data_IF_336193712797
#
_entry.id   IF_336193712797
#
_cell.length_a   1.000
_cell.length_b   1.000
_cell.length_c   1.000
_cell.angle_alpha   90.00
_cell.angle_beta   90.00
_cell.angle_gamma   90.00
#
_symmetry.space_group_name_H-M   'P 1'
#
loop_
_entity.id
_entity.type
_entity.pdbx_description
1 polymer ?
#
# COMPACT_ATOMS: atom_id res chain seq x y z
N UNK A 1 -51.21 36.41 39.19
CA UNK A 1 -51.63 37.15 37.67
C UNK A 1 -50.33 36.75 36.59
N UNK A 2 -49.22 37.12 37.12
CA UNK A 2 -47.87 36.76 36.33
C UNK A 2 -47.63 34.95 36.11
N UNK A 3 -47.62 34.35 37.01
CA UNK A 3 -47.44 32.95 36.63
C UNK A 3 -48.45 32.19 35.77
N UNK A 4 -49.72 33.29 35.97
CA UNK A 4 -50.27 32.39 35.17
C UNK A 4 -50.70 32.54 33.46
N UNK A 5 -49.75 33.60 33.26
CA UNK A 5 -49.48 34.26 32.24
C UNK A 5 -48.56 33.44 31.62
N UNK A 6 -47.76 32.97 32.15
CA UNK A 6 -46.23 32.29 32.01
C UNK A 6 -46.66 30.88 31.81
N UNK A 7 -47.08 30.38 32.39
CA UNK A 7 -47.53 28.86 32.30
C UNK A 7 -48.64 28.89 30.93
N UNK A 8 -49.00 30.28 30.67
CA UNK A 8 -49.91 29.89 29.02
C UNK A 8 -49.30 29.96 28.07
N UNK A 9 -48.22 31.34 28.30
CA UNK A 9 -47.28 31.24 27.11
C UNK A 9 -46.37 29.98 26.86
N UNK A 10 -46.12 28.96 27.99
CA UNK A 10 -45.10 27.61 27.85
C UNK A 10 -46.25 26.65 27.10
N UNK A 11 -47.42 26.75 27.33
CA UNK A 11 -48.75 25.74 26.90
C UNK A 11 -48.26 25.72 25.13
N UNK A 12 -48.73 27.28 25.04
CA UNK A 12 -48.98 27.92 23.54
C UNK A 12 -47.50 27.35 22.75
N UNK A 13 -46.04 27.34 23.14
CA UNK A 13 -45.11 27.12 22.65
C UNK A 13 -44.74 25.73 22.29
N UNK A 14 -45.20 25.20 23.80
CA UNK A 14 -44.78 23.52 23.83
C UNK A 14 -46.10 23.13 22.37
N UNK A 15 -46.77 23.53 22.30
CA UNK A 15 -48.50 22.78 21.71
C UNK A 15 -48.00 23.39 20.32
N UNK A 16 -47.02 24.41 19.88
CA UNK A 16 -46.94 25.26 18.57
C UNK A 16 -45.43 24.56 18.28
N UNK A 17 -44.90 24.40 19.04
CA UNK A 17 -43.52 23.24 18.80
C UNK A 17 -44.02 22.03 18.49
N UNK A 18 -45.18 21.14 19.10
CA UNK A 18 -45.51 20.00 18.70
C UNK A 18 -46.07 19.58 17.63
N UNK A 19 -47.55 20.89 17.47
CA UNK A 19 -48.11 21.05 16.03
C UNK A 19 -47.14 21.17 14.73
N UNK A 20 -46.10 21.81 14.87
CA UNK A 20 -44.98 22.40 13.79
C UNK A 20 -44.31 21.09 13.63
N UNK A 21 -43.58 20.29 14.38
CA UNK A 21 -42.53 18.87 14.63
C UNK A 21 -43.76 17.95 14.11
N UNK A 22 -45.25 17.90 14.24
CA UNK A 22 -46.03 16.65 13.66
C UNK A 22 -46.08 16.93 12.16
N UNK A 23 -46.26 18.25 12.22
CA UNK A 23 -46.34 18.78 10.37
C UNK A 23 -45.05 18.23 9.71
N UNK A 24 -43.82 18.55 9.82
CA UNK A 24 -42.73 18.14 9.40
C UNK A 24 -42.44 16.63 9.55
N UNK A 25 -42.72 15.82 10.91
CA UNK A 25 -42.82 14.39 10.99
C UNK A 25 -43.83 13.72 9.83
N UNK A 26 -44.38 14.24 8.88
CA UNK A 26 -44.69 13.24 7.59
C UNK A 26 -43.44 12.38 7.24
N UNK A 27 -43.84 11.19 7.40
CA UNK A 27 -43.17 9.98 6.57
C UNK A 27 -43.70 10.47 5.25
N UNK A 28 -42.47 10.76 3.99
CA UNK A 28 -43.04 11.04 2.60
C UNK A 28 -44.08 9.75 2.05
N UNK A 29 -45.20 10.87 1.59
CA UNK A 29 -45.82 9.45 1.11
C UNK A 29 -45.63 8.78 -0.04
N UNK A 30 -45.74 7.39 -0.13
CA UNK A 30 -45.56 6.61 -0.69
C UNK A 30 -46.41 6.47 -2.08
N UNK A 31 -46.39 8.00 -2.89
CA UNK A 31 -47.02 8.12 -3.81
C UNK A 31 -45.80 8.09 -5.08
N UNK A 32 -44.95 8.16 -5.09
CA UNK A 32 -43.50 8.10 -5.77
C UNK A 32 -42.82 6.87 -5.86
N UNK A 33 -42.90 5.48 -6.00
CA UNK A 33 -41.49 4.43 -5.98
C UNK A 33 -40.62 5.33 -7.42
N UNK A 34 -39.59 5.54 -6.77
CA UNK A 34 -38.57 6.26 -7.21
C UNK A 34 -38.57 5.64 -8.94
N UNK A 35 -38.87 6.34 -10.19
CA UNK A 35 -39.16 5.98 -11.37
C UNK A 35 -38.01 4.56 -11.69
N UNK A 36 -38.18 3.20 -12.49
CA UNK A 36 -37.15 2.52 -12.22
C UNK A 36 -36.15 3.25 -13.59
N UNK A 37 -35.02 3.15 -12.65
CA UNK A 37 -33.90 3.46 -13.48
C UNK A 37 -33.16 2.24 -14.29
N UNK A 38 -33.50 2.12 -15.57
CA UNK A 38 -33.04 1.18 -16.53
C UNK A 38 -31.86 0.94 -17.17
N UNK A 39 -30.89 2.39 -16.91
CA UNK A 39 -29.68 2.20 -16.93
C UNK A 39 -29.05 1.64 -15.75
N UNK A 40 -29.43 1.47 -14.85
CA UNK A 40 -28.69 1.32 -13.29
C UNK A 40 -29.27 -0.35 -13.15
N UNK A 41 -29.96 -0.52 -13.48
CA UNK A 41 -30.64 -1.66 -13.58
C UNK A 41 -30.26 -2.93 -14.45
N UNK A 42 -29.81 -2.24 -15.99
CA UNK A 42 -29.00 -3.25 -16.90
C UNK A 42 -27.57 -3.47 -16.57
N UNK A 43 -27.13 -2.48 -16.11
CA UNK A 43 -25.60 -2.66 -15.29
C UNK A 43 -25.98 -3.32 -14.06
N UNK A 44 -26.78 -3.51 -13.29
CA UNK A 44 -26.66 -4.53 -12.00
C UNK A 44 -26.75 -5.98 -12.55
N UNK A 45 -27.59 -5.67 -13.62
CA UNK A 45 -28.11 -7.14 -14.04
C UNK A 45 -26.91 -7.99 -14.42
N UNK A 46 -26.10 -7.27 -15.36
CA UNK A 46 -24.92 -7.66 -15.85
C UNK A 46 -23.62 -7.94 -14.88
N UNK A 47 -23.36 -7.02 -14.33
CA UNK A 47 -22.35 -7.25 -13.00
C UNK A 47 -22.81 -8.79 -12.31
N UNK A 48 -23.88 -8.68 -11.93
CA UNK A 48 -24.69 -9.98 -11.38
C UNK A 48 -24.55 -11.31 -12.06
N UNK A 49 -24.89 -11.21 -13.46
CA UNK A 49 -24.46 -12.52 -14.23
C UNK A 49 -23.50 -12.74 -14.58
N UNK A 50 -22.34 -11.75 -14.30
CA UNK A 50 -20.72 -12.16 -14.71
C UNK A 50 -20.04 -12.74 -13.58
N UNK A 51 -20.88 -12.10 -12.10
CA UNK A 51 -20.34 -12.52 -10.65
C UNK A 51 -19.58 -13.90 -10.34
N UNK A 52 -20.12 -14.92 -11.24
CA UNK A 52 -19.34 -15.73 -11.25
C UNK A 52 -19.09 -16.77 -12.73
N UNK A 53 -18.91 -15.53 -13.15
CA UNK A 53 -18.19 -15.36 -14.61
C UNK A 53 -19.23 -16.58 -15.72
N UNK A 54 -20.50 -16.45 -15.30
CA UNK A 54 -21.52 -17.20 -16.57
C UNK A 54 -21.51 -16.45 -17.51
N UNK A 55 -21.96 -14.94 -17.71
CA UNK A 55 -22.02 -14.32 -19.06
C UNK A 55 -20.95 -14.17 -19.50
N UNK A 56 -19.54 -14.01 -18.78
CA UNK A 56 -18.26 -13.88 -19.45
C UNK A 56 -17.81 -15.61 -20.35
N UNK A 57 -18.52 -16.73 -19.57
CA UNK A 57 -18.15 -17.70 -20.12
C UNK A 57 -19.21 -17.59 -21.70
N UNK A 58 -20.62 -17.71 -21.34
CA UNK A 58 -21.29 -17.65 -22.67
C UNK A 58 -21.10 -16.55 -23.71
N UNK A 59 -20.82 -15.36 -23.69
CA UNK A 59 -20.08 -14.33 -24.60
C UNK A 59 -19.12 -14.76 -24.83
N UNK A 60 -17.87 -15.53 -24.90
CA UNK A 60 -16.83 -16.64 -25.57
C UNK A 60 -17.31 -17.64 -26.10
N UNK A 61 -18.09 -17.89 -25.68
CA UNK A 61 -18.51 -19.64 -26.49
C UNK A 61 -19.77 -19.23 -26.99
N UNK A 62 -19.78 -18.47 -28.19
CA UNK A 62 -21.20 -17.92 -28.70
C UNK A 62 -21.88 -19.46 -29.63
N UNK A 63 -21.47 -20.32 -29.56
CA UNK A 63 -21.90 -21.65 -30.49
C UNK A 63 -22.33 -22.34 -29.75
N UNK A 64 -22.70 -22.36 -27.97
CA UNK A 64 -22.80 -23.54 -27.18
C UNK A 64 -24.32 -22.73 -26.51
N UNK A 65 -24.93 -23.20 -27.35
CA UNK A 65 -26.56 -23.04 -26.60
C UNK A 65 -27.48 -23.42 -25.80
N UNK A 66 -26.28 -24.27 -24.64
CA UNK A 66 -26.65 -24.99 -23.97
C UNK A 66 -26.66 -23.77 -22.49
N UNK A 67 -25.37 -22.55 -22.76
CA UNK A 67 -24.79 -21.69 -21.77
C UNK A 67 -25.84 -20.32 -22.39
N UNK A 68 -25.92 -20.11 -23.43
CA UNK A 68 -27.05 -19.09 -24.07
C UNK A 68 -28.04 -19.05 -23.28
N UNK A 69 -28.62 -20.57 -23.46
CA UNK A 69 -30.15 -20.82 -23.21
C UNK A 69 -30.33 -20.64 -21.32
N UNK A 70 -29.21 -21.07 -20.71
CA UNK A 70 -29.02 -20.84 -18.85
C UNK A 70 -28.84 -19.54 -18.74
N UNK A 71 -28.34 -18.72 -19.44
CA UNK A 71 -27.86 -16.61 -19.39
C UNK A 71 -29.08 -16.43 -19.59
N UNK A 72 -29.75 -17.04 -20.83
CA UNK A 72 -31.68 -16.40 -21.03
C UNK A 72 -32.43 -16.16 -19.89
N UNK A 73 -32.10 -17.41 -19.35
CA UNK A 73 -33.17 -17.80 -17.72
C UNK A 73 -32.44 -17.19 -17.25
N UNK A 74 -31.38 -17.04 -16.33
CA UNK A 74 -30.75 -16.05 -15.31
C UNK A 74 -31.52 -14.69 -15.62
N UNK A 75 -31.03 -13.99 -17.32
CA UNK A 75 -31.51 -12.85 -17.25
C UNK A 75 -32.76 -12.61 -17.20
N UNK A 76 -33.79 -13.44 -17.35
CA UNK A 76 -35.38 -12.90 -17.63
C UNK A 76 -35.43 -13.33 -16.09
N UNK A 77 -35.09 -14.02 -15.27
CA UNK A 77 -35.28 -14.14 -13.67
C UNK A 77 -34.77 -13.10 -12.89
N UNK A 78 -33.33 -12.78 -13.35
CA UNK A 78 -33.10 -10.92 -12.92
C UNK A 78 -33.80 -10.21 -12.97
N UNK A 79 -34.63 -9.27 -14.05
CA UNK A 79 -35.50 -8.81 -14.83
C UNK A 79 -37.37 -8.84 -14.27
N UNK A 80 -37.23 -7.58 -13.48
CA UNK A 80 -38.96 -7.38 -13.18
C UNK A 80 -39.62 -7.73 -14.60
N UNK A 81 -40.97 -8.50 -14.29
CA UNK A 81 -41.59 -8.72 -15.55
C UNK A 81 -42.27 -7.93 -16.70
N UNK A 82 -42.16 -6.89 -16.36
CA UNK A 82 -43.02 -5.66 -17.18
C UNK A 82 -41.77 -5.22 -18.34
N UNK A 83 -40.33 -5.70 -17.82
CA UNK A 83 -39.10 -5.36 -18.17
C UNK A 83 -38.79 -6.21 -19.90
N UNK A 84 -38.72 -5.75 -21.02
CA UNK A 84 -37.84 -6.56 -22.53
C UNK A 84 -36.85 -6.04 -22.26
N UNK A 85 -36.02 -7.06 -22.94
CA UNK A 85 -34.44 -6.95 -23.33
C UNK A 85 -33.87 -6.79 -24.58
N UNK A 86 -32.90 -6.43 -24.55
CA UNK A 86 -32.60 -7.03 -25.72
C UNK A 86 -30.66 -7.00 -25.76
N UNK A 87 -29.87 -8.51 -24.96
CA UNK A 87 -29.10 -8.17 -24.67
C UNK A 87 -27.35 -8.46 -26.23
N UNK A 88 -26.56 -7.91 -26.27
CA UNK A 88 -25.69 -8.12 -27.43
C UNK A 88 -24.28 -8.40 -26.81
N UNK A 89 -23.82 -9.24 -27.51
CA UNK A 89 -22.30 -9.25 -27.53
C UNK A 89 -21.63 -8.57 -28.43
N UNK A 90 -20.96 -8.10 -28.14
CA UNK A 90 -19.56 -7.70 -29.28
C UNK A 90 -18.30 -8.01 -29.03
N UNK A 91 -17.39 -7.77 -30.10
CA UNK A 91 -16.03 -8.24 -29.92
C UNK A 91 -15.49 -7.31 -30.69
N UNK A 92 -13.91 -7.07 -30.12
CA UNK A 92 -13.15 -5.61 -30.40
C UNK A 92 -12.85 -6.34 -31.84
N UNK A 93 -12.78 -5.57 -33.02
CA UNK A 93 -12.59 -5.39 -34.38
C UNK A 93 -11.40 -4.70 -34.27
N UNK A 94 -10.18 -4.88 -35.49
CA UNK A 94 -9.82 -3.75 -36.56
C UNK A 94 -10.38 -3.31 -37.53
N UNK A 95 -11.19 -2.71 -38.05
CA UNK A 95 -11.42 -2.03 -39.48
C UNK A 95 -10.12 -1.90 -40.40
N UNK A 96 -10.49 -2.37 -41.42
CA UNK A 96 -9.26 -2.25 -42.60
C UNK A 96 -9.58 -0.74 -42.81
N UNK A 97 -7.96 -0.01 -41.91
CA UNK A 97 -7.59 1.57 -41.48
C UNK A 97 -7.11 1.85 -40.18
N UNK A 98 -7.40 0.56 -39.46
CA UNK A 98 -6.77 0.77 -38.30
C UNK A 98 -7.53 1.47 -36.72
N UNK A 99 -9.04 1.77 -37.18
CA UNK A 99 -9.74 1.84 -36.63
C UNK A 99 -10.65 0.65 -35.34
N UNK A 100 -10.24 1.10 -34.16
CA UNK A 100 -11.21 0.04 -33.64
C UNK A 100 -12.77 0.04 -33.73
N UNK A 101 -13.26 -0.94 -34.20
CA UNK A 101 -14.79 -1.52 -34.50
C UNK A 101 -15.53 -2.27 -33.62
N UNK A 102 -16.46 -2.04 -32.92
CA UNK A 102 -16.84 -2.97 -32.33
C UNK A 102 -17.98 -4.37 -33.11
N UNK A 103 -17.81 -5.62 -33.53
CA UNK A 103 -18.63 -5.84 -34.25
C UNK A 103 -19.17 -7.00 -33.43
N UNK A 104 -20.93 -7.10 -33.53
CA UNK A 104 -22.20 -7.60 -33.00
C UNK A 104 -21.67 -9.33 -33.35
N UNK A 105 -21.50 -10.13 -32.45
CA UNK A 105 -21.21 -12.04 -32.48
C UNK A 105 -22.33 -12.33 -32.06
N UNK A 106 -23.01 -12.05 -31.19
CA UNK A 106 -24.50 -12.96 -31.20
C UNK A 106 -25.53 -12.06 -30.12
N UNK A 107 -26.79 -12.18 -30.15
CA UNK A 107 -27.46 -11.73 -29.19
C UNK A 107 -29.10 -12.06 -28.98
N UNK A 108 -30.09 -11.97 -27.72
CA UNK A 108 -30.84 -12.46 -27.38
C UNK A 108 -31.52 -11.53 -27.12
N UNK A 109 -33.14 -11.88 -27.47
CA UNK A 109 -33.67 -10.83 -27.18
C UNK A 109 -35.26 -11.21 -26.94
N UNK A 110 -35.96 -10.82 -25.47
CA UNK A 110 -37.29 -11.35 -25.49
C UNK A 110 -38.36 -10.11 -26.01
N UNK A 111 -37.84 -9.53 -27.07
CA UNK A 111 -38.96 -8.77 -27.82
C UNK A 111 -38.85 -8.04 -29.33
N UNK A 112 -39.18 -8.47 -30.13
CA UNK A 112 -39.61 -7.61 -31.51
C UNK A 112 -38.91 -6.24 -31.34
N UNK A 113 -39.36 -5.57 -30.03
CA UNK A 113 -39.01 -4.38 -30.48
C UNK A 113 -39.09 -3.81 -28.93
N UNK A 114 -38.20 -2.43 -28.70
CA UNK A 114 -37.75 -2.13 -27.15
C UNK A 114 -38.26 -1.30 -26.73
N UNK A 115 -39.51 -0.38 -28.03
CA UNK A 115 -40.15 0.46 -27.56
C UNK A 115 -39.53 2.37 -27.44
N UNK A 116 -40.56 2.91 -27.08
CA UNK A 116 -39.63 4.32 -27.43
C UNK A 116 -39.22 5.01 -25.72
N UNK A 117 -39.44 3.98 -24.54
CA UNK A 117 -38.96 4.30 -23.57
C UNK A 117 -37.80 3.10 -23.25
N UNK A 118 -36.81 3.43 -23.55
CA UNK A 118 -35.48 1.71 -23.42
C UNK A 118 -34.18 2.56 -23.13
N UNK A 119 -33.72 2.64 -22.67
CA UNK A 119 -32.21 2.52 -21.59
C UNK A 119 -31.19 1.49 -21.76
N UNK A 120 -29.82 1.60 -22.55
CA UNK A 120 -28.73 0.64 -21.88
C UNK A 120 -27.72 1.13 -21.69
N UNK A 121 -27.11 -0.44 -20.65
CA UNK A 121 -25.88 -0.08 -20.12
C UNK A 121 -25.10 -1.19 -21.02
N UNK A 122 -23.60 -1.02 -21.22
CA UNK A 122 -22.41 -1.60 -21.27
C UNK A 122 -21.50 -2.29 -20.31
N UNK A 123 -21.09 -3.38 -20.42
CA UNK A 123 -20.44 -4.11 -19.74
C UNK A 123 -18.97 -4.60 -20.23
N UNK A 124 -17.67 -4.77 -20.07
CA UNK A 124 -16.99 -5.57 -20.56
C UNK A 124 -16.55 -6.84 -20.15
N UNK A 125 -16.69 -7.60 -20.03
CA UNK A 125 -15.78 -9.04 -20.07
C UNK A 125 -15.18 -9.74 -20.31
N UNK A 126 -13.83 -10.65 -19.42
CA UNK A 126 -13.13 -11.36 -20.37
C UNK A 126 -13.28 -12.33 -20.16
N UNK A 127 -12.15 -12.67 -21.22
CA UNK A 127 -12.13 -14.69 -21.20
C UNK A 127 -11.44 -15.24 -20.28
N UNK A 128 -12.16 -16.68 -20.25
CA UNK A 128 -11.37 -17.46 -18.97
C UNK A 128 -9.91 -17.72 -19.17
N UNK A 129 -9.63 -17.70 -20.35
CA UNK A 129 -8.13 -17.98 -20.64
C UNK A 129 -7.35 -16.71 -20.71
N UNK A 130 -7.42 -15.34 -20.16
CA UNK A 130 -6.75 -14.43 -19.94
C UNK A 130 -6.46 -14.26 -18.66
N UNK A 131 -4.94 -14.23 -18.42
CA UNK A 131 -4.46 -13.99 -16.66
C UNK A 131 -4.04 -12.39 -17.04
N UNK A 132 -5.18 -11.74 -16.06
CA UNK A 132 -4.80 -10.41 -15.97
C UNK A 132 -3.61 -10.13 -15.02
N UNK A 133 -2.11 -10.45 -15.67
CA UNK A 133 -1.00 -9.64 -15.40
C UNK A 133 -1.23 -7.87 -14.80
N UNK A 134 -1.07 -7.89 -12.95
CA UNK A 134 -0.70 -6.34 -12.82
C UNK A 134 0.73 -6.86 -13.45
N UNK A 135 1.51 -6.04 -14.10
CA UNK A 135 3.03 -5.48 -14.21
C UNK A 135 3.65 -4.63 -13.97
N UNK A 136 4.20 -4.09 -12.60
CA UNK A 136 4.15 -3.15 -11.96
C UNK A 136 5.72 -2.17 -12.60
N UNK A 137 5.58 -0.74 -12.80
CA UNK A 137 6.62 -0.44 -13.35
C UNK A 137 7.77 -0.68 -12.62
N UNK A 138 9.08 -0.89 -12.51
CA UNK A 138 9.96 -1.18 -11.73
C UNK A 138 10.91 0.07 -11.48
N UNK A 139 10.92 0.34 -9.97
CA UNK A 139 11.61 1.27 -9.25
C UNK A 139 12.87 1.16 -9.73
N UNK A 140 13.78 2.42 -10.27
CA UNK A 140 14.70 2.54 -10.93
C UNK A 140 14.33 2.11 -12.40
N UNK A 141 13.67 1.76 -13.03
CA UNK A 141 13.67 1.67 -14.82
C UNK A 141 14.42 2.70 -15.40
N UNK A 142 13.75 4.04 -15.36
CA UNK A 142 13.69 5.43 -15.40
C UNK A 142 15.29 6.15 -15.36
N UNK A 143 15.55 5.75 -14.30
CA UNK A 143 16.55 6.10 -13.99
C UNK A 143 18.39 5.39 -13.91
N UNK A 144 17.57 4.09 -14.21
CA UNK A 144 18.90 3.59 -14.42
C UNK A 144 19.13 2.83 -13.54
N UNK A 145 18.83 3.10 -11.61
CA UNK A 145 19.15 2.96 -10.57
C UNK A 145 18.16 2.22 -9.35
N UNK A 146 17.87 1.33 -8.85
CA UNK A 146 16.95 0.78 -8.40
C UNK A 146 16.63 -0.66 -7.99
N UNK A 147 18.08 -0.61 -7.34
CA UNK A 147 18.72 -2.03 -6.44
C UNK A 147 17.32 -2.24 -4.76
N UNK A 148 16.91 -3.25 -4.75
CA UNK A 148 16.57 -3.79 -3.55
C UNK A 148 17.00 -4.81 -3.16
N UNK A 149 18.32 -4.01 -1.70
CA UNK A 149 19.07 -5.25 -0.98
C UNK A 149 18.12 -5.61 0.48
N UNK A 150 17.97 -6.63 0.00
CA UNK A 150 17.50 -7.23 1.75
C UNK A 150 18.28 -7.85 2.46
N UNK A 151 18.77 -7.10 4.07
CA UNK A 151 19.63 -7.89 4.53
C UNK A 151 19.05 -9.46 5.34
N UNK A 152 20.25 -10.07 4.76
CA UNK A 152 19.48 -11.40 4.86
C UNK A 152 20.60 -12.51 5.72
N UNK A 153 21.62 -11.71 6.53
CA UNK A 153 22.44 -12.02 7.00
C UNK A 153 22.93 -13.11 8.19
N UNK A 154 23.16 -14.53 7.85
CA UNK A 154 23.12 -15.59 8.29
C UNK A 154 24.08 -15.69 9.69
N UNK A 155 24.89 -14.50 9.41
CA UNK A 155 26.22 -14.47 10.49
C UNK A 155 25.86 -13.77 11.55
N UNK A 156 24.20 -12.72 11.72
CA UNK A 156 23.89 -11.57 12.31
C UNK A 156 22.94 -11.83 12.65
N UNK A 157 22.88 -12.21 14.47
CA UNK A 157 21.15 -12.59 15.54
C UNK A 157 20.48 -11.38 14.56
N UNK A 158 19.23 -11.27 14.66
CA UNK A 158 18.01 -10.54 14.90
C UNK A 158 17.70 -10.64 16.24
N UNK A 159 17.31 -8.92 16.33
CA UNK A 159 16.76 -8.54 17.58
C UNK A 159 14.98 -8.05 17.64
N UNK A 160 13.83 -8.00 18.97
CA UNK A 160 13.05 -7.83 18.57
C UNK A 160 12.07 -8.09 17.51
N UNK A 161 12.02 -9.17 16.55
CA UNK A 161 11.11 -9.51 15.83
C UNK A 161 10.43 -10.56 15.72
N UNK A 162 9.94 -10.91 16.83
CA UNK A 162 8.79 -11.94 17.48
C UNK A 162 7.72 -12.20 16.28
N UNK A 163 8.28 -13.98 16.18
CA UNK A 163 6.85 -13.90 14.82
C UNK A 163 7.58 -14.82 13.97
N UNK A 164 9.35 -13.60 13.59
CA UNK A 164 9.78 -13.72 12.27
C UNK A 164 11.15 -14.76 13.01
N UNK A 165 12.04 -15.37 11.96
CA UNK A 165 13.72 -14.72 12.41
C UNK A 165 13.89 -13.88 11.03
N UNK A 166 14.96 -12.78 11.28
CA UNK A 166 15.78 -11.97 10.33
C UNK A 166 15.38 -12.45 8.53
N UNK A 167 15.69 -13.83 8.66
CA UNK A 167 15.61 -14.83 7.74
C UNK A 167 13.95 -15.51 7.10
N UNK A 168 13.17 -15.18 7.57
CA UNK A 168 11.56 -15.66 7.21
C UNK A 168 11.22 -14.08 6.84
N UNK A 169 11.73 -13.10 7.57
CA UNK A 169 11.01 -12.18 7.33
C UNK A 169 11.60 -10.84 6.23
N UNK A 170 13.14 -11.50 5.67
CA UNK A 170 13.31 -11.45 4.59
C UNK A 170 13.25 -11.91 2.80
N UNK A 171 12.88 -13.29 3.74
CA UNK A 171 11.50 -13.90 2.43
C UNK A 171 10.03 -13.40 2.27
N UNK A 172 9.63 -12.68 3.17
CA UNK A 172 8.60 -12.32 2.60
C UNK A 172 8.63 -10.95 2.30
N UNK A 173 9.49 -10.42 2.85
CA UNK A 173 9.82 -9.09 1.98
C UNK A 173 10.17 -9.11 0.37
N UNK A 174 11.42 -9.82 0.81
CA UNK A 174 11.35 -10.87 -0.97
C UNK A 174 10.33 -11.10 -1.96
N UNK A 175 9.59 -11.78 -1.70
CA UNK A 175 8.32 -12.51 -2.03
C UNK A 175 7.20 -10.37 -2.70
N UNK A 176 7.20 -9.70 -1.90
CA UNK A 176 6.39 -8.89 -1.46
C UNK A 176 7.17 -7.38 -2.52
N UNK A 177 7.84 -7.34 -2.62
CA UNK A 177 8.74 -6.38 -3.27
C UNK A 177 9.72 -6.62 -4.42
N UNK A 178 10.34 -7.83 -4.59
CA UNK A 178 11.08 -8.17 -5.92
C UNK A 178 10.06 -7.97 -6.99
N UNK A 179 8.51 -7.64 -6.86
CA UNK A 179 8.12 -7.67 -8.42
C UNK A 179 8.17 -5.68 -8.92
N UNK A 180 8.09 -5.42 -7.57
CA UNK A 180 8.78 -3.97 -8.12
C UNK A 180 9.81 -2.75 -8.21
N UNK A 181 11.33 -4.04 -8.41
CA UNK A 181 12.84 -3.60 -8.29
C UNK A 181 12.87 -3.89 -9.75
N UNK A 182 13.89 -3.56 -10.04
CA UNK A 182 14.80 -4.32 -11.13
C UNK A 182 16.41 -4.88 -11.09
N UNK A 183 16.77 -4.97 -10.02
CA UNK A 183 17.26 -5.85 -9.23
C UNK A 183 16.55 -5.65 -7.20
N UNK A 184 17.21 -7.04 -7.69
CA UNK A 184 15.97 -7.49 -5.85
C UNK A 184 17.65 -8.55 -5.64
N UNK A 185 18.44 -8.24 -4.58
CA UNK A 185 19.55 -8.75 -4.05
C UNK A 185 19.53 -8.73 -2.20
N UNK A 186 19.32 -10.57 -1.80
CA UNK A 186 19.49 -10.68 -0.58
C UNK A 186 21.15 -10.70 0.00
N UNK A 187 21.51 -10.47 0.88
CA UNK A 187 22.69 -9.67 1.37
C UNK A 187 22.33 -10.90 2.58
N UNK A 188 23.59 -12.27 2.04
CA UNK A 188 23.19 -13.14 3.04
C UNK A 188 24.17 -12.92 3.84
N UNK A 189 25.40 -12.38 4.17
CA UNK A 189 26.11 -12.67 5.33
C UNK A 189 26.45 -11.37 5.60
N UNK A 190 27.06 -10.81 6.58
CA UNK A 190 28.37 -9.96 6.67
C UNK A 190 29.41 -9.36 5.39
N UNK A 191 29.60 -9.88 5.30
CA UNK A 191 30.87 -10.49 4.18
C UNK A 191 30.20 -9.64 3.10
N UNK A 192 29.11 -10.00 2.74
CA UNK A 192 28.50 -9.50 1.42
C UNK A 192 28.42 -8.21 1.86
N UNK A 193 27.37 -7.65 3.02
CA UNK A 193 27.44 -6.58 3.11
C UNK A 193 28.34 -5.69 3.25
N UNK A 194 29.50 -5.58 3.45
CA UNK A 194 30.82 -4.95 3.68
C UNK A 194 31.40 -4.67 2.14
N UNK A 195 30.86 -5.79 0.78
CA UNK A 195 30.99 -5.00 -0.24
C UNK A 195 30.07 -4.27 -0.58
N UNK A 196 28.99 -4.13 -0.40
CA UNK A 196 28.05 -2.99 -0.62
C UNK A 196 28.09 -1.65 0.10
N UNK A 197 28.73 -1.87 1.36
CA UNK A 197 29.36 -0.76 1.74
C UNK A 197 30.10 0.34 1.32
N UNK A 198 30.83 -0.78 0.39
CA UNK A 198 32.49 -0.37 0.09
C UNK A 198 32.08 -0.12 -1.69
N UNK A 199 30.83 0.14 -2.40
CA UNK A 199 30.77 0.57 -2.99
C UNK A 199 30.67 -0.43 -3.94
N UNK A 200 30.83 -2.33 -3.81
CA UNK A 200 31.28 -3.24 -4.42
C UNK A 200 29.52 -4.17 -4.68
N UNK A 201 29.49 -4.23 -6.06
CA UNK A 201 28.22 -5.55 -6.90
C UNK A 201 28.35 -6.81 -6.24
N UNK A 202 26.91 -6.92 -5.91
CA UNK A 202 27.00 -8.91 -5.25
C UNK A 202 26.82 -9.39 -6.58
N UNK A 203 25.98 -8.97 -7.69
CA UNK A 203 25.53 -9.72 -8.75
C UNK A 203 25.57 -8.94 -9.96
N UNK A 204 26.04 -7.56 -10.11
CA UNK A 204 26.72 -6.87 -11.01
C UNK A 204 25.62 -5.66 -11.31
N UNK A 205 24.62 -5.35 -9.71
CA UNK A 205 24.02 -4.61 -9.90
C UNK A 205 24.31 -3.37 -9.49
N UNK A 206 23.32 -2.01 -9.90
CA UNK A 206 24.20 -0.71 -9.39
C UNK A 206 23.71 -0.52 -7.71
N UNK A 207 25.05 -0.45 -7.10
CA UNK A 207 25.01 0.16 -5.56
C UNK A 207 24.35 1.33 -5.23
N UNK A 208 24.34 2.53 -6.28
CA UNK A 208 23.57 3.63 -5.75
C UNK A 208 22.58 3.93 -5.93
N UNK A 209 21.64 4.91 -5.51
CA UNK A 209 20.02 4.94 -5.36
C UNK A 209 19.75 3.62 -5.21
N UNK A 210 20.13 2.98 -4.34
CA UNK A 210 19.69 1.34 -4.31
C UNK A 210 18.25 1.12 -2.77
N UNK A 211 17.40 1.13 -2.79
CA UNK A 211 16.46 0.41 -1.04
C UNK A 211 17.25 -0.41 -0.27
N UNK A 212 17.77 -0.11 1.16
CA UNK A 212 18.25 -1.52 1.85
C UNK A 212 17.39 -1.57 3.57
N UNK A 213 17.02 -2.56 3.52
CA UNK A 213 16.11 -2.89 4.54
C UNK A 213 16.53 -3.50 5.18
N UNK A 214 16.87 -3.43 6.48
CA UNK A 214 17.00 -4.25 7.83
C UNK A 214 15.92 -5.11 8.41
N UNK A 215 16.14 -6.03 8.33
CA UNK A 215 15.59 -7.32 9.04
C UNK A 215 15.75 -8.10 10.30
N UNK A 216 16.57 -7.46 10.48
CA UNK A 216 17.60 -7.76 11.67
C UNK A 216 16.52 -7.20 12.81
N UNK A 217 15.66 -6.27 13.16
CA UNK A 217 15.16 -5.54 13.84
C UNK A 217 16.02 -4.30 14.24
N UNK A 218 15.62 -4.02 15.65
CA UNK A 218 16.51 -2.95 16.11
C UNK A 218 18.47 -3.16 16.04
N UNK A 219 18.49 -4.07 15.72
CA UNK A 219 20.16 -5.21 15.20
C UNK A 219 20.36 -4.65 13.84
N UNK A 220 21.44 -4.11 13.78
CA UNK A 220 21.82 -4.05 11.92
C UNK A 220 23.16 -4.92 12.23
N UNK A 221 23.48 -5.80 11.39
CA UNK A 221 24.50 -6.58 11.15
C UNK A 221 25.46 -5.30 10.48
N UNK A 222 27.03 -6.19 11.36
CA UNK A 222 28.20 -4.90 10.95
C UNK A 222 28.72 -6.39 10.47
N UNK A 223 30.05 -6.01 9.20
CA UNK A 223 30.80 -6.64 8.93
C UNK A 223 31.79 -7.11 10.02
N UNK A 224 32.46 -8.26 9.81
CA UNK A 224 33.20 -8.60 10.53
C UNK A 224 34.78 -7.94 11.27
N UNK A 225 35.21 -7.48 9.76
CA UNK A 225 36.67 -6.76 9.92
C UNK A 225 36.00 -5.62 10.82
N UNK A 226 34.84 -4.58 10.39
CA UNK A 226 34.55 -3.46 11.17
C UNK A 226 34.37 -3.83 12.78
N UNK A 227 34.13 -4.67 13.25
CA UNK A 227 34.15 -5.16 14.85
C UNK A 227 35.66 -5.28 15.37
N UNK A 228 36.95 -5.19 14.33
CA UNK A 228 37.91 -4.78 14.89
C UNK A 228 38.89 -3.87 14.75
N UNK A 229 38.71 -3.27 13.26
CA UNK A 229 38.80 -1.45 12.97
C UNK A 229 38.04 -1.04 11.76
N UNK A 230 37.79 0.06 12.12
CA UNK A 230 37.97 1.42 12.74
C UNK A 230 37.12 0.99 14.24
N UNK A 231 36.24 0.17 14.35
CA UNK A 231 34.72 0.30 15.96
C UNK A 231 35.15 -0.79 16.21
N UNK A 232 35.19 -0.69 17.56
CA UNK A 232 35.69 -0.90 19.40
C UNK A 232 34.17 -0.89 19.91
N UNK A 233 34.29 -1.43 21.11
CA UNK A 233 33.03 -1.54 22.07
C UNK A 233 32.25 -0.21 22.47
N UNK A 234 32.49 0.80 22.92
CA UNK A 234 32.15 2.25 22.93
C UNK A 234 31.82 2.90 21.91
N UNK A 235 32.48 2.43 20.82
CA UNK A 235 32.27 3.29 19.48
C UNK A 235 31.30 2.65 18.20
N UNK A 236 31.01 1.27 18.38
CA UNK A 236 29.79 0.85 17.28
C UNK A 236 29.24 1.57 17.22
N UNK A 237 28.36 3.06 18.41
CA UNK A 237 27.89 3.92 17.77
C UNK A 237 28.11 4.97 16.34
N UNK A 238 29.73 4.54 15.95
CA UNK A 238 30.60 5.26 15.13
C UNK A 238 30.41 4.76 13.57
N UNK A 239 29.82 2.92 14.14
CA UNK A 239 29.50 2.54 12.59
C UNK A 239 28.17 2.93 12.33
N UNK A 240 27.44 3.00 12.99
CA UNK A 240 25.76 3.88 12.42
C UNK A 240 26.54 5.71 12.03
N UNK A 241 27.31 6.03 12.27
CA UNK A 241 27.37 7.30 11.81
C UNK A 241 28.09 6.89 10.28
N UNK A 242 29.33 6.08 10.26
CA UNK A 242 29.57 5.95 8.97
C UNK A 242 28.67 5.03 7.95
N UNK A 243 27.53 4.16 8.29
CA UNK A 243 26.48 3.94 7.60
C UNK A 243 25.23 5.31 7.24
N UNK A 244 25.33 6.19 8.00
CA UNK A 244 24.38 7.81 7.45
C UNK A 244 25.11 8.02 6.45
N UNK A 245 26.74 8.08 6.85
CA UNK A 245 27.70 8.64 5.57
C UNK A 245 27.27 7.70 4.36
N UNK A 246 27.09 6.07 3.82
CA UNK A 246 26.84 5.35 2.89
C UNK A 246 25.46 5.80 2.57
N UNK A 247 24.30 6.16 3.44
CA UNK A 247 23.66 6.13 2.60
C UNK A 247 23.10 7.80 2.37
N UNK A 248 24.13 7.92 2.66
CA UNK A 248 23.80 9.75 1.78
C UNK A 248 24.84 10.12 0.48
N UNK A 249 26.10 9.12 0.94
CA UNK A 249 26.89 9.38 -0.37
C UNK A 249 26.55 7.95 -1.60
N UNK A 250 25.68 7.26 -1.25
CA UNK A 250 24.73 6.32 -2.17
C UNK A 250 23.58 6.63 -2.59
N UNK A 251 23.04 7.60 -1.99
CA UNK A 251 21.61 8.32 -2.35
C UNK A 251 20.83 6.79 -2.03
N UNK A 252 20.80 5.93 -0.45
CA UNK A 252 20.27 4.56 -0.38
C UNK A 252 19.07 5.69 0.42
N UNK A 253 17.68 4.65 0.41
CA UNK A 253 16.88 4.65 1.31
C UNK A 253 17.31 3.23 2.24
N UNK A 254 17.16 3.73 3.32
CA UNK A 254 17.59 3.06 4.70
C UNK A 254 16.03 2.65 5.26
N UNK A 255 15.90 1.43 5.46
CA UNK A 255 14.12 1.04 5.68
C UNK A 255 14.66 0.42 7.23
N UNK A 256 14.14 0.79 8.95
CA UNK A 256 14.14 -0.10 9.82
C UNK A 256 12.80 -0.32 10.17
N UNK A 257 12.53 -1.96 10.21
CA UNK A 257 11.27 -2.19 10.13
C UNK A 257 10.59 -1.84 11.88
N UNK A 258 11.76 -3.14 12.86
CA UNK A 258 10.78 -2.71 14.15
C UNK A 258 11.63 -2.40 15.05
N UNK A 259 10.76 -1.84 15.91
CA UNK A 259 11.87 -1.47 17.76
C UNK A 259 12.88 -0.39 17.56
N UNK A 260 13.37 0.13 18.32
CA UNK A 260 14.54 1.35 18.06
C UNK A 260 15.56 0.76 16.91
N UNK A 261 15.43 1.99 16.36
CA UNK A 261 16.78 1.73 15.07
C UNK A 261 17.87 1.65 15.81
N UNK A 262 19.03 1.30 14.94
CA UNK A 262 20.04 1.11 15.15
C UNK A 262 20.90 1.40 16.91
N UNK A 263 19.89 0.46 17.53
CA UNK A 263 19.75 0.25 19.21
C UNK A 263 21.52 -0.88 18.98
N UNK A 264 21.72 -2.07 18.44
CA UNK A 264 22.44 -3.16 18.38
C UNK A 264 22.84 -3.03 17.09
N UNK A 265 24.48 -3.13 17.43
CA UNK A 265 25.31 -3.88 16.26
C UNK A 265 25.05 -5.62 16.45
N UNK A 266 24.94 -6.07 15.28
CA UNK A 266 25.28 -7.93 15.57
C UNK A 266 25.88 -8.37 14.49
N UNK A 267 27.11 -9.36 15.13
CA UNK A 267 27.87 -10.15 14.22
C UNK A 267 27.70 -11.15 15.34
N UNK A 268 27.77 -12.69 14.78
CA UNK A 268 27.79 -13.66 15.49
C UNK A 268 29.36 -14.52 15.72
N UNK A 269 30.15 -13.48 14.71
CA UNK A 269 31.80 -14.58 14.95
C UNK A 269 32.30 -13.23 16.09
N UNK A 270 32.11 -12.17 16.01
CA UNK A 270 33.19 -11.39 16.24
C UNK A 270 32.44 -11.06 18.27
N UNK A 271 31.06 -10.86 18.22
CA UNK A 271 30.36 -11.09 19.42
C UNK A 271 29.89 -11.81 20.10
N UNK A 272 30.98 -13.52 19.78
CA UNK A 272 30.65 -14.79 20.51
C UNK A 272 29.76 -14.79 22.08
N UNK A 273 30.90 -13.60 22.62
CA UNK A 273 30.83 -14.02 23.85
C UNK A 273 29.47 -12.79 24.87
N UNK A 274 28.86 -11.99 23.71
CA UNK A 274 28.46 -10.38 24.22
C UNK A 274 27.12 -11.22 23.88
N UNK A 275 25.94 -10.39 24.81
CA UNK A 275 24.74 -10.44 24.36
C UNK A 275 23.82 -9.56 24.86
N UNK A 276 22.68 -8.97 23.86
CA UNK A 276 21.66 -8.02 24.22
C UNK A 276 20.94 -7.62 25.56
N UNK A 277 21.40 -8.16 26.71
CA UNK A 277 20.89 -8.53 27.97
C UNK A 277 20.01 -9.20 28.38
N UNK A 278 19.75 -10.13 27.02
CA UNK A 278 18.09 -11.18 27.26
C UNK A 278 18.34 -12.56 26.90
N UNK A 279 19.41 -12.58 26.86
CA UNK A 279 19.88 -13.82 26.62
C UNK A 279 20.33 -14.35 24.98
N UNK A 280 19.90 -13.21 24.19
CA UNK A 280 20.66 -12.96 22.50
C UNK A 280 22.34 -13.22 22.13
N UNK A 281 22.80 -13.61 22.20
CA UNK A 281 24.45 -13.79 21.76
C UNK A 281 24.73 -13.43 20.62
N UNK A 282 26.05 -12.69 20.08
CA UNK A 282 26.31 -12.11 19.10
C UNK A 282 25.97 -10.46 18.73
N UNK A 283 26.21 -10.24 19.82
CA UNK A 283 24.98 -8.42 19.82
C UNK A 283 26.02 -7.62 20.92
N UNK A 284 25.95 -6.31 20.36
CA UNK A 284 26.66 -4.65 21.16
C UNK A 284 25.97 -3.94 21.29
N UNK A 285 24.86 -3.50 22.33
CA UNK A 285 24.14 -2.52 22.76
C UNK A 285 24.87 -0.99 22.34
N UNK A 286 24.65 -0.31 21.37
CA UNK A 286 24.75 1.32 21.59
C UNK A 286 23.77 2.06 22.25
N UNK A 287 22.73 1.31 22.27
CA UNK A 287 21.42 2.78 22.72
C UNK A 287 21.20 3.56 21.80
N UNK A 288 20.63 4.55 22.44
CA UNK A 288 19.89 5.79 21.61
C UNK A 288 21.41 6.32 20.92
N UNK A 289 22.30 6.08 20.96
CA UNK A 289 23.39 6.66 20.56
C UNK A 289 23.83 6.31 19.72
N UNK A 290 23.13 5.06 18.57
CA UNK A 290 23.25 5.08 16.95
C UNK A 290 22.82 5.45 16.60
N UNK A 291 20.97 5.86 17.03
CA UNK A 291 20.38 6.41 15.68
C UNK A 291 21.03 8.24 15.74
N UNK A 292 21.32 8.48 17.14
CA UNK A 292 22.08 10.12 16.72
C UNK A 292 23.09 10.15 15.87
N UNK A 293 24.05 8.89 15.70
CA UNK A 293 24.72 9.00 15.28
C UNK A 293 25.26 8.62 13.67
N UNK A 294 23.81 7.55 13.30
CA UNK A 294 23.55 7.71 12.05
C UNK A 294 22.84 9.12 11.27
N UNK A 295 22.10 9.77 12.29
CA UNK A 295 21.28 10.88 11.62
C UNK A 295 22.46 12.25 11.73
N UNK A 296 23.37 12.39 12.40
CA UNK A 296 24.58 12.46 12.19
C UNK A 296 25.61 12.34 10.74
N UNK A 297 25.38 11.19 10.55
CA UNK A 297 26.23 10.53 9.43
C UNK A 297 25.61 11.11 8.15
N UNK A 298 24.20 10.82 8.46
CA UNK A 298 23.71 11.00 7.02
C UNK A 298 23.00 12.60 6.83
N UNK A 299 23.70 13.46 7.80
CA UNK A 299 23.48 14.95 7.65
C UNK A 299 25.23 15.35 7.27
N UNK A 300 25.88 14.68 7.10
CA UNK A 300 27.31 15.14 7.36
C UNK A 300 27.99 16.08 8.78
N UNK A 301 27.59 15.89 9.42
CA UNK A 301 27.69 16.87 10.89
C UNK A 301 28.57 16.04 11.53
N UNK A 302 29.64 16.81 12.18
CA UNK A 302 31.14 15.88 13.00
C UNK A 302 30.57 14.94 13.79
N UNK A 303 31.19 13.99 13.69
CA UNK A 303 30.75 12.76 14.83
C UNK A 303 30.53 12.90 16.12
N UNK A 304 29.09 12.35 16.44
CA UNK A 304 28.80 12.67 17.89
C UNK A 304 27.96 11.67 18.48
N UNK A 305 28.21 11.79 19.90
CA UNK A 305 26.83 10.50 20.19
C UNK A 305 25.78 11.07 21.45
N UNK A 306 26.19 12.45 21.17
CA UNK A 306 25.71 13.29 22.12
C UNK A 306 24.42 14.36 21.35
N UNK A 307 23.31 13.94 22.38
CA UNK A 307 22.02 14.77 21.85
C UNK A 307 21.07 14.34 22.33
N UNK A 308 19.59 14.76 22.47
CA UNK A 308 18.39 14.66 22.62
C UNK A 308 18.41 13.28 21.89
N UNK A 309 17.28 12.03 23.18
CA UNK A 309 16.70 11.29 22.66
C UNK A 309 16.02 11.53 21.45
N UNK A 310 16.15 10.52 20.18
CA UNK A 310 15.64 10.59 18.79
C UNK A 310 14.33 10.21 19.23
N UNK A 311 14.30 8.86 20.14
CA UNK A 311 13.03 7.52 19.96
C UNK A 311 12.64 7.78 21.80
N UNK A 312 11.64 7.77 21.65
CA UNK A 312 10.80 7.14 23.36
C UNK A 312 10.80 6.09 23.11
N UNK A 313 10.48 5.46 24.86
CA UNK A 313 10.28 4.69 24.92
C UNK A 313 7.75 4.77 25.22
N UNK A 314 7.78 5.49 24.51
CA UNK A 314 5.91 6.10 24.92
C UNK A 314 5.29 5.03 23.85
N UNK A 315 4.47 4.57 25.10
CA UNK A 315 4.00 3.40 24.27
C UNK A 315 2.59 3.99 23.08
N UNK A 316 2.56 3.89 21.60
CA UNK A 316 1.95 4.18 20.83
C UNK A 316 0.85 3.53 20.25
N UNK A 317 -0.20 3.20 21.20
CA UNK A 317 -0.93 2.54 20.76
C UNK A 317 -1.97 2.46 19.96
N UNK A 318 -2.29 2.14 18.79
CA UNK A 318 -3.73 2.40 18.08
C UNK A 318 -3.23 3.60 17.15
N UNK A 319 -2.00 3.77 16.52
CA UNK A 319 -1.81 4.33 15.34
C UNK A 319 -2.14 3.76 14.08
N UNK A 320 -2.76 5.10 13.15
CA UNK A 320 -3.67 4.85 12.52
C UNK A 320 -2.73 4.92 11.02
N UNK A 321 -3.20 4.47 9.91
CA UNK A 321 -2.98 4.28 8.48
C UNK A 321 -2.98 5.95 8.39
N UNK A 322 -2.62 6.39 7.84
CA UNK A 322 -2.70 7.79 6.49
C UNK A 322 -3.61 7.46 4.96
N UNK A 323 -4.12 8.80 4.82
CA UNK A 323 -5.05 8.27 3.97
C UNK A 323 -4.01 8.44 2.89
N UNK A 324 -2.51 8.93 2.64
CA UNK A 324 -1.97 8.43 1.50
C UNK A 324 -1.57 6.94 1.60
N UNK A 325 -1.30 6.39 2.91
CA UNK A 325 -1.09 4.49 2.77
C UNK A 325 -2.18 4.01 2.58
N UNK A 326 -3.54 4.28 3.42
CA UNK A 326 -4.64 3.86 2.52
C UNK A 326 -4.97 3.83 0.78
N UNK A 327 -4.74 4.93 0.10
CA UNK A 327 -4.85 5.21 -0.97
C UNK A 327 -4.11 3.88 -1.70
N UNK A 328 -2.55 3.89 -1.36
CA UNK A 328 -1.33 3.24 -2.09
C UNK A 328 -2.22 1.59 -1.89
N UNK A 329 -2.46 1.22 -0.30
CA UNK A 329 -3.31 -0.42 -0.38
C UNK A 329 -4.27 -0.50 -1.12
N UNK A 330 -5.18 0.31 -1.66
CA UNK A 330 -6.35 0.18 -2.50
C UNK A 330 -5.66 -0.37 -3.86
N UNK A 331 -4.53 0.86 -4.18
CA UNK A 331 -3.92 0.89 -5.52
C UNK A 331 -3.30 -0.20 -5.73
N UNK A 332 -2.24 -1.29 -4.93
CA UNK A 332 -1.30 -2.23 -4.83
C UNK A 332 -2.02 -3.77 -4.19
N UNK A 333 -2.68 -3.51 -3.44
CA UNK A 333 -3.80 -4.77 -3.12
C UNK A 333 -2.91 -5.47 -2.03
N UNK A 334 -2.09 -4.37 -1.12
CA UNK A 334 -1.76 -4.69 -0.12
C UNK A 334 -2.55 -4.18 1.15
N UNK A 335 -3.30 -5.07 2.28
CA UNK A 335 -3.82 -4.34 3.45
C UNK A 335 -2.96 -4.75 4.85
N UNK A 336 -1.97 -3.55 5.16
CA UNK A 336 -1.44 -4.29 6.83
C UNK A 336 -3.20 -3.90 7.42
N UNK A 337 -3.03 -4.33 8.95
CA UNK A 337 -3.79 -3.83 9.69
C UNK A 337 -3.82 -2.33 10.32
N UNK A 338 -5.31 -1.48 9.94
CA UNK A 338 -5.44 -0.21 10.12
C UNK A 338 -4.57 0.15 11.41
N UNK A 339 -4.65 -0.51 12.66
CA UNK A 339 -4.36 -0.03 13.62
C UNK A 339 -3.11 -0.84 13.95
N UNK A 340 -2.06 -0.01 14.59
CA UNK A 340 -0.26 -0.70 14.77
C UNK A 340 0.31 -0.10 16.13
N UNK A 341 1.11 -0.45 16.57
CA UNK A 341 1.49 -0.09 17.69
C UNK A 341 2.81 0.46 17.15
N UNK A 342 3.26 1.41 17.89
CA UNK A 342 4.53 2.10 17.11
C UNK A 342 5.16 2.67 18.17
N UNK A 343 5.74 1.65 19.58
CA UNK A 343 5.98 2.44 20.65
C UNK A 343 7.65 2.93 20.48
N UNK A 344 8.08 3.35 19.29
CA UNK A 344 9.54 3.35 18.75
C UNK A 344 9.69 4.66 18.02
N UNK A 345 8.21 5.65 17.94
CA UNK A 345 8.67 7.05 16.72
C UNK A 345 9.32 7.53 17.17
N UNK A 346 10.31 8.53 16.05
CA UNK A 346 10.86 9.37 15.62
C UNK A 346 10.43 10.74 16.20
N UNK A 347 10.91 11.51 16.75
CA UNK A 347 10.91 13.05 17.31
C UNK A 347 10.82 13.77 16.03
N UNK A 348 9.73 14.59 16.06
CA UNK A 348 9.56 15.25 14.71
C UNK A 348 10.90 16.17 14.79
N UNK A 349 11.27 17.09 15.58
CA UNK A 349 12.36 17.80 15.68
C UNK A 349 13.73 17.00 15.51
N UNK A 350 13.96 15.92 15.11
CA UNK A 350 14.91 15.59 14.14
C UNK A 350 14.68 15.86 12.67
N UNK A 351 13.97 16.61 12.38
CA UNK A 351 14.08 17.26 10.54
C UNK A 351 14.79 18.53 10.42
N UNK A 352 14.55 19.69 11.55
CA UNK A 352 15.42 20.70 11.97
C UNK A 352 16.81 20.03 12.40
N UNK A 353 17.07 19.44 13.47
CA UNK A 353 18.52 18.94 13.58
C UNK A 353 19.17 18.44 12.45
N UNK A 354 18.91 17.49 11.93
CA UNK A 354 19.36 17.32 10.79
C UNK A 354 19.08 17.44 9.20
N UNK A 355 18.25 18.42 8.83
CA UNK A 355 18.05 18.97 7.62
C UNK A 355 17.13 17.67 6.43
N UNK A 356 15.81 17.26 7.81
CA UNK A 356 15.27 16.13 6.92
C UNK A 356 13.91 16.81 6.47
N UNK A 357 13.75 16.39 5.51
CA UNK A 357 12.31 16.57 5.32
C UNK A 357 11.20 15.24 4.86
N UNK A 358 10.00 15.60 5.33
CA UNK A 358 9.07 14.49 5.25
C UNK A 358 9.04 13.68 4.12
N UNK A 359 8.79 12.77 3.50
CA UNK A 359 8.99 11.97 2.17
C UNK A 359 7.44 11.65 2.09
N UNK A 360 7.23 10.77 3.06
CA UNK A 360 5.95 10.14 3.69
C UNK A 360 5.73 9.61 4.91
N UNK A 361 4.05 9.75 5.45
CA UNK A 361 4.19 9.51 6.61
C UNK A 361 3.29 8.06 6.07
N UNK A 362 3.09 7.21 6.84
CA UNK A 362 2.33 5.86 6.86
C UNK A 362 1.62 5.91 7.83
N UNK A 363 1.97 6.18 8.94
CA UNK A 363 0.91 6.27 9.99
C UNK A 363 0.92 7.55 10.35
N UNK A 364 -0.42 7.92 10.89
CA UNK A 364 -0.79 9.64 11.31
C UNK A 364 0.11 10.18 12.49
N UNK A 365 1.08 11.29 12.58
CA UNK A 365 1.73 11.33 13.14
C UNK A 365 1.42 11.69 14.63
N UNK A 366 1.28 11.95 15.64
CA UNK A 366 0.89 12.24 17.13
C UNK A 366 1.08 13.24 17.73
N UNK A 367 -0.17 14.03 18.39
CA UNK A 367 0.18 15.34 18.82
C UNK A 367 0.77 15.31 19.73
N UNK A 368 1.99 14.67 20.32
CA UNK A 368 3.21 14.87 21.31
C UNK A 368 4.48 15.33 20.28
N UNK A 369 4.20 15.22 19.13
CA UNK A 369 5.70 15.54 18.56
C UNK A 369 6.39 14.47 18.06
N UNK A 370 6.05 13.39 17.36
CA UNK A 370 6.33 12.13 17.11
C UNK A 370 5.55 11.61 16.00
N UNK A 371 6.26 11.20 15.22
CA UNK A 371 6.03 10.63 13.47
C UNK A 371 6.67 9.04 13.37
N UNK A 372 5.71 8.46 14.15
CA UNK A 372 5.04 6.76 14.08
C UNK A 372 5.40 6.36 12.33
N UNK A 373 5.68 5.34 11.62
CA UNK A 373 5.84 5.15 10.24
C UNK A 373 6.21 6.09 9.46
N UNK A 374 7.45 6.48 9.39
CA UNK A 374 7.62 8.06 8.92
C UNK A 374 8.69 7.78 7.70
N UNK A 375 8.70 7.65 6.58
CA UNK A 375 10.17 8.01 5.51
C UNK A 375 10.41 9.62 5.42
N UNK A 376 11.97 9.61 5.85
CA UNK A 376 12.38 11.34 5.77
C UNK A 376 13.59 10.95 4.62
N UNK A 377 13.69 12.24 3.98
CA UNK A 377 14.55 12.80 3.71
C UNK A 377 15.79 13.47 3.35
N UNK A 378 16.62 13.02 3.36
CA UNK A 378 18.00 14.17 3.69
C UNK A 378 18.26 14.84 3.03
N UNK A 379 17.95 16.22 3.18
CA UNK A 379 18.16 17.34 1.63
C UNK A 379 19.49 17.64 1.98
N UNK A 380 20.40 18.53 0.95
CA UNK A 380 22.13 18.79 1.04
C UNK A 380 21.70 20.29 1.75
N UNK A 381 22.38 20.75 2.81
CA UNK A 381 22.19 21.88 2.92
C UNK A 381 22.69 22.73 2.12
N UNK A 382 21.71 23.94 1.83
CA UNK A 382 21.63 24.69 1.01
C UNK A 382 21.04 23.75 -0.41
N UNK A 383 20.28 22.90 -0.77
CA UNK A 383 20.08 22.32 -1.99
C UNK A 383 18.65 22.05 -1.77
N UNK A 384 17.90 21.54 -3.08
CA UNK A 384 16.69 20.78 -2.92
C UNK A 384 17.04 19.23 -2.84
N UNK A 385 18.56 18.87 -3.35
CA UNK A 385 18.70 17.81 -3.91
C UNK A 385 18.38 16.73 -2.51
N UNK A 386 18.13 15.23 -2.76
CA UNK A 386 17.41 14.33 -1.75
C UNK A 386 18.91 13.38 -2.10
N UNK A 387 19.57 13.33 -0.90
CA UNK A 387 20.85 12.70 -0.80
C UNK A 387 21.17 10.87 -0.14
N UNK A 388 19.52 10.79 0.34
CA UNK A 388 19.55 10.12 1.10
C UNK A 388 17.97 9.56 2.03
N UNK A 389 17.41 8.68 2.24
CA UNK A 389 16.78 8.63 2.56
C UNK A 389 16.63 7.94 3.98
N UNK A 390 15.48 8.01 4.92
CA UNK A 390 15.72 7.05 5.77
C UNK A 390 14.32 6.54 6.04
N UNK A 391 13.50 5.32 6.23
CA UNK A 391 12.34 4.81 6.27
C UNK A 391 12.27 3.91 7.83
N UNK A 392 11.46 4.75 8.95
CA UNK A 392 11.88 4.91 10.12
C UNK A 392 10.18 4.14 10.48
N UNK A 393 9.96 2.82 10.16
CA UNK A 393 8.62 2.35 10.91
C UNK A 393 8.37 2.27 12.56
N UNK A 394 9.30 1.66 13.14
CA UNK A 394 8.90 2.07 14.86
C UNK A 394 8.29 0.95 15.17
N UNK A 395 8.06 -0.25 14.69
CA UNK A 395 6.64 -1.34 14.84
C UNK A 395 7.54 -2.09 16.08
N UNK A 396 5.95 -2.49 16.77
CA UNK A 396 6.12 -3.13 18.37
C UNK A 396 6.26 -4.35 18.01
N UNK A 397 7.59 -5.50 17.96
CA UNK A 397 7.19 -7.31 18.35
C UNK A 397 6.93 -7.93 17.23
N UNK A 398 5.87 -8.00 16.79
CA UNK A 398 4.90 -8.54 15.84
C UNK A 398 4.92 -7.66 14.63
N UNK A 399 5.92 -7.63 13.83
CA UNK A 399 5.70 -6.55 12.36
C UNK A 399 4.80 -6.85 11.90
N UNK A 400 3.56 -6.14 11.05
CA UNK A 400 2.95 -6.40 9.91
C UNK A 400 3.97 -5.57 8.83
N UNK A 401 4.39 -6.66 8.29
CA UNK A 401 5.74 -6.40 7.22
C UNK A 401 5.19 -6.29 6.12
N UNK A 402 3.95 -5.92 5.94
CA UNK A 402 3.15 -5.04 4.82
C UNK A 402 3.40 -3.52 4.74
N UNK A 403 3.52 -2.64 6.11
CA UNK A 403 3.70 -1.74 6.23
C UNK A 403 5.36 -1.25 5.69
N UNK A 404 5.99 -2.26 5.75
CA UNK A 404 7.39 -2.03 4.66
C UNK A 404 7.26 -1.66 3.77
N UNK A 405 6.56 -2.81 2.93
CA UNK A 405 5.90 -2.58 1.13
C UNK A 405 5.33 -1.67 1.20
N UNK A 406 4.23 -1.30 1.66
CA UNK A 406 3.42 0.09 1.79
C UNK A 406 4.07 1.04 1.82
N UNK A 407 5.09 1.48 2.87
CA UNK A 407 6.00 3.09 2.97
C UNK A 407 7.12 3.14 1.68
N UNK A 408 7.13 1.99 0.79
CA UNK A 408 8.35 2.01 -0.31
C UNK A 408 7.24 2.06 -1.49
N UNK A 409 6.51 1.22 -1.90
CA UNK A 409 5.77 2.00 -2.68
C UNK A 409 4.96 3.21 -2.75
N UNK A 410 4.35 3.70 -1.73
CA UNK A 410 3.98 5.06 -1.79
C UNK A 410 4.81 5.65 -1.87
N UNK A 411 6.08 6.01 -1.32
CA UNK A 411 7.16 6.69 -1.78
C UNK A 411 7.29 7.08 -3.25
N UNK A 412 7.41 5.48 -3.70
CA UNK A 412 8.31 5.11 -5.12
C UNK A 412 7.02 5.34 -5.88
N UNK A 413 5.99 4.97 -5.56
CA UNK A 413 4.87 5.43 -6.59
C UNK A 413 4.96 4.48 -8.17
N UNK A 414 5.61 3.11 -7.88
CA UNK A 414 5.79 2.62 -9.40
C UNK A 414 4.24 2.64 -9.90
N UNK A 415 4.10 2.91 -11.55
CA UNK A 415 2.90 2.72 -11.60
C UNK A 415 2.22 0.64 -11.95
N UNK A 416 1.10 0.97 -12.03
CA UNK A 416 0.92 -0.83 -12.17
C UNK A 416 0.08 -0.48 -13.67
N UNK A 417 0.80 -1.48 -15.18
CA UNK A 417 0.47 -1.20 -16.31
C UNK A 417 -0.54 -2.80 -16.25
N UNK A 418 -1.82 -2.08 -16.28
CA UNK A 418 -2.71 -3.17 -16.80
C UNK A 418 -2.33 -4.09 -18.02
N UNK A 419 -2.43 -4.86 -18.25
CA UNK A 419 -2.64 -5.48 -19.84
C UNK A 419 -3.92 -5.40 -20.41
N UNK A 420 -3.73 -4.67 -21.51
CA UNK A 420 -5.18 -3.79 -21.76
C UNK A 420 -6.06 -4.85 -22.59
N UNK A 421 -7.50 -4.60 -22.06
CA UNK A 421 -8.70 -5.09 -22.65
C UNK A 421 -8.61 -5.11 -24.06
N UNK A 422 -7.29 -4.93 -24.68
CA UNK A 422 -7.76 -4.10 -25.88
C UNK A 422 -6.87 -5.17 -26.94
N UNK A 423 -6.41 -6.54 -26.42
CA UNK A 423 -5.90 -7.32 -27.13
C UNK A 423 -7.38 -8.77 -27.83
N UNK A 424 -6.92 -8.93 -29.16
CA UNK A 424 -7.99 -9.88 -29.77
C UNK A 424 -7.97 -11.08 -28.74
N UNK A 425 -9.48 -11.64 -28.87
CA UNK A 425 -9.69 -12.11 -28.33
C UNK A 425 -9.89 -12.38 -26.54
N UNK A 426 -9.14 -11.31 -26.24
CA UNK A 426 -9.35 -11.14 -24.67
C UNK A 426 -10.52 -10.50 -23.76
N UNK A 427 -11.41 -9.91 -24.45
CA UNK A 427 -12.57 -9.10 -23.85
C UNK A 427 -13.18 -8.83 -25.01
N UNK A 428 -14.59 -9.00 -24.81
CA UNK A 428 -15.91 -8.51 -25.02
C UNK A 428 -16.83 -7.80 -24.36
N UNK A 429 -17.45 -7.02 -25.63
CA UNK A 429 -18.46 -5.74 -24.63
C UNK A 429 -20.00 -6.40 -24.87
N UNK A 430 -20.77 -6.14 -23.88
CA UNK A 430 -21.44 -6.77 -23.44
C UNK A 430 -22.84 -5.60 -23.34
N UNK A 431 -23.79 -5.18 -23.86
CA UNK A 431 -24.78 -4.37 -23.94
C UNK A 431 -25.98 -4.84 -23.65
N UNK A 432 -26.30 -4.11 -22.60
CA UNK A 432 -28.38 -4.61 -22.48
C UNK A 432 -28.88 -3.76 -22.10
N UNK A 433 -29.72 -3.47 -23.06
CA UNK A 433 -30.71 -2.51 -23.41
C UNK A 433 -32.05 -3.00 -23.21
N UNK A 434 -32.68 -2.29 -22.11
CA UNK A 434 -33.76 -2.50 -21.43
C UNK A 434 -34.88 -1.99 -21.90
N UNK A 435 -36.09 -2.18 -21.66
CA UNK A 435 -37.36 -1.10 -22.56
C UNK A 435 -38.36 -1.56 -21.34
N UNK A 436 -39.55 -0.64 -20.89
CA UNK A 436 -40.57 -1.18 -20.43
C UNK A 436 -41.85 -1.28 -21.26
N UNK A 437 -42.57 -2.28 -20.83
CA UNK A 437 -44.10 -2.78 -21.38
C UNK A 437 -44.90 -2.16 -20.55
N UNK A 438 -45.94 -1.71 -21.43
CA UNK A 438 -47.39 -0.71 -20.56
C UNK A 438 -46.84 0.48 -20.16
N UNK A 439 -47.72 1.62 -20.75
CA UNK A 439 -46.84 3.14 -20.13
C UNK A 439 -47.75 3.79 -18.98
N UNK A 440 -47.04 4.33 -18.48
CA UNK A 440 -47.35 5.14 -17.33
C UNK A 440 -47.19 4.84 -15.85
#
# INVERSE_FOLDING_TARGET
MMRTIEVLVAIIIITGAFVISSFYATLPWPREVSPVNLKRLALTTLQELDSDYSLSLAAFDIDNDTLWGNLQVALSASLPPNVVYNLTVYEVGVAEGGTELYVPQYSISNAASLGLTSDSSSYMVASSNVTFNVIPEKIGEREGSGTLYILNCSDAPGWWITGYTAHSLAEDLYRLLSPYFVNTVMVQNTTQLARILNNQTLQGEKVMNAVVINTCGEAVPIPADYCKAPYSTDSYARYFYFLGEKVREYNWTWASIVGYPFYYVSNTVNFTGSQNGWGVYGMIQTGGKGSIAFLRGLDNQTYSTSGTAVTDSKDRQNVTLTQVAIDACNYYGIYPSVYQTSTRAIADSIRSTYHLTVGIHILNPTSDGYNPGTLYNHVAAGTSTITGSFLALGLTRTPDIRLTAIGLLSYYKPRLYRSEYTAYDTSRLVVLQLGLVGGV
#
